data_IF_997210962001
#
_entry.id   IF_997210962001
#
_cell.length_a   1.000
_cell.length_b   1.000
_cell.length_c   1.000
_cell.angle_alpha   90.00
_cell.angle_beta   90.00
_cell.angle_gamma   90.00
#
_symmetry.space_group_name_H-M   'P 1'
#
loop_
_entity.id
_entity.type
_entity.pdbx_description
1 polymer ?
#
# COMPACT_ATOMS: atom_id res chain seq x y z
N UNK A 1 -64.73 -50.11 -35.30
CA UNK A 1 -64.21 -50.51 -36.64
C UNK A 1 -64.22 -51.83 -36.72
N UNK A 2 -64.75 -52.77 -37.62
CA UNK A 2 -64.62 -53.88 -37.68
C UNK A 2 -63.33 -54.65 -38.77
N UNK A 3 -62.72 -55.49 -38.36
CA UNK A 3 -61.70 -56.08 -38.97
C UNK A 3 -62.56 -57.41 -39.90
N UNK A 4 -61.68 -57.31 -41.14
CA UNK A 4 -62.31 -58.32 -41.92
C UNK A 4 -61.60 -59.49 -41.96
N UNK A 5 -61.75 -60.73 -41.55
CA UNK A 5 -60.79 -61.45 -41.87
C UNK A 5 -61.12 -62.27 -43.54
N UNK A 6 -60.00 -62.70 -44.23
CA UNK A 6 -59.88 -62.98 -45.23
C UNK A 6 -59.95 -64.33 -45.16
N UNK A 7 -60.11 -65.26 -45.87
CA UNK A 7 -60.60 -66.66 -45.93
C UNK A 7 -58.99 -67.24 -46.35
N UNK A 8 -58.64 -68.46 -45.55
CA UNK A 8 -57.34 -68.76 -46.02
C UNK A 8 -56.87 -69.03 -47.33
N UNK A 9 -55.65 -68.73 -47.99
CA UNK A 9 -55.79 -69.36 -49.31
C UNK A 9 -54.95 -70.80 -49.75
N UNK A 10 -55.79 -71.09 -50.43
CA UNK A 10 -55.06 -72.83 -50.59
C UNK A 10 -54.65 -73.38 -52.06
N UNK A 11 -53.68 -73.51 -52.14
CA UNK A 11 -53.11 -74.13 -53.23
C UNK A 11 -52.41 -75.68 -53.55
N UNK A 12 -51.74 -76.24 -54.32
CA UNK A 12 -51.67 -77.42 -54.24
C UNK A 12 -50.11 -77.23 -53.73
N UNK A 13 -49.45 -76.27 -53.70
CA UNK A 13 -48.01 -76.06 -53.00
C UNK A 13 -47.93 -75.89 -51.72
N UNK A 14 -48.10 -76.26 -50.66
CA UNK A 14 -48.69 -75.86 -49.04
C UNK A 14 -47.83 -74.85 -48.43
N UNK A 15 -46.24 -75.44 -49.02
CA UNK A 15 -45.33 -74.75 -47.90
C UNK A 15 -45.34 -73.03 -48.55
N UNK A 16 -45.94 -72.88 -49.53
CA UNK A 16 -45.72 -71.38 -50.21
C UNK A 16 -47.60 -70.69 -49.45
N UNK A 17 -48.31 -71.50 -49.48
CA UNK A 17 -49.52 -71.26 -49.03
C UNK A 17 -49.49 -70.80 -47.71
N UNK A 18 -49.37 -71.77 -46.91
CA UNK A 18 -48.30 -71.71 -45.38
C UNK A 18 -47.92 -70.40 -44.88
N UNK A 19 -47.04 -69.97 -45.85
CA UNK A 19 -46.22 -68.90 -45.79
C UNK A 19 -46.99 -67.26 -46.00
N UNK A 20 -47.70 -67.45 -47.01
CA UNK A 20 -48.72 -66.51 -47.31
C UNK A 20 -49.58 -66.41 -46.08
N UNK A 21 -50.26 -67.54 -45.46
CA UNK A 21 -51.34 -67.41 -44.43
C UNK A 21 -50.66 -67.00 -43.22
N UNK A 22 -49.48 -67.54 -42.87
CA UNK A 22 -49.07 -66.84 -41.68
C UNK A 22 -48.13 -65.04 -42.30
N UNK A 23 -47.82 -65.00 -43.16
CA UNK A 23 -48.03 -63.30 -43.34
C UNK A 23 -49.56 -62.56 -43.10
N UNK A 24 -50.59 -62.81 -43.28
CA UNK A 24 -51.66 -62.81 -43.72
C UNK A 24 -52.41 -62.74 -42.00
N UNK A 25 -51.94 -63.80 -41.41
CA UNK A 25 -52.32 -63.65 -39.74
C UNK A 25 -51.12 -62.61 -38.77
N UNK A 26 -50.17 -62.37 -39.48
CA UNK A 26 -49.50 -61.62 -38.65
C UNK A 26 -49.89 -59.74 -38.95
N UNK A 27 -50.39 -59.52 -40.47
CA UNK A 27 -51.28 -59.03 -40.35
C UNK A 27 -52.36 -58.13 -39.86
N UNK A 28 -53.31 -59.47 -39.56
CA UNK A 28 -54.44 -59.39 -38.79
C UNK A 28 -54.35 -59.14 -37.82
N UNK A 29 -53.30 -59.85 -36.87
CA UNK A 29 -52.94 -59.82 -35.21
C UNK A 29 -52.81 -57.62 -35.37
N UNK A 30 -51.43 -57.25 -36.17
CA UNK A 30 -51.13 -56.03 -36.31
C UNK A 30 -52.62 -54.79 -36.81
N UNK A 31 -54.02 -55.67 -37.41
CA UNK A 31 -54.45 -54.81 -37.58
C UNK A 31 -55.75 -54.86 -35.96
N UNK A 32 -55.47 -55.71 -35.61
CA UNK A 32 -56.41 -55.80 -33.96
C UNK A 32 -55.62 -55.35 -32.87
N UNK A 33 -54.29 -55.51 -33.05
CA UNK A 33 -53.40 -54.43 -31.93
C UNK A 33 -53.58 -53.01 -32.34
N UNK A 34 -53.41 -52.60 -33.77
CA UNK A 34 -53.95 -51.10 -34.05
C UNK A 34 -55.35 -50.58 -33.62
N UNK A 35 -56.35 -51.42 -33.82
CA UNK A 35 -57.98 -51.23 -33.42
C UNK A 35 -57.85 -51.12 -31.90
N UNK A 36 -57.09 -51.58 -31.25
CA UNK A 36 -57.55 -52.12 -29.34
C UNK A 36 -56.90 -50.64 -29.06
N UNK A 37 -55.42 -49.75 -29.76
CA UNK A 37 -54.71 -48.75 -29.51
C UNK A 37 -55.78 -47.63 -29.70
N UNK A 38 -56.38 -47.78 -30.35
CA UNK A 38 -56.90 -46.81 -31.35
C UNK A 38 -58.41 -46.43 -30.50
N UNK A 39 -58.92 -48.08 -30.19
CA UNK A 39 -59.80 -48.04 -29.17
C UNK A 39 -59.68 -47.05 -27.46
N UNK A 40 -58.28 -47.03 -27.22
CA UNK A 40 -57.91 -47.05 -25.97
C UNK A 40 -57.78 -45.47 -26.37
N UNK A 41 -56.98 -45.39 -27.23
CA UNK A 41 -57.04 -43.75 -27.33
C UNK A 41 -58.06 -43.04 -27.23
N UNK A 42 -59.17 -43.63 -28.27
CA UNK A 42 -60.30 -42.98 -27.95
C UNK A 42 -61.21 -42.81 -26.67
N UNK A 43 -60.90 -43.66 -26.69
CA UNK A 43 -61.82 -43.69 -25.12
C UNK A 43 -61.03 -43.45 -23.78
N UNK A 44 -59.76 -43.04 -24.26
CA UNK A 44 -59.00 -42.25 -22.70
C UNK A 44 -59.31 -40.35 -22.71
N UNK A 45 -60.55 -40.12 -22.32
CA UNK A 45 -61.18 -39.17 -21.60
C UNK A 45 -59.80 -38.33 -21.26
N UNK A 46 -58.64 -38.20 -21.31
CA UNK A 46 -57.24 -37.69 -21.22
C UNK A 46 -57.39 -36.64 -22.09
N UNK A 47 -57.53 -35.24 -21.89
CA UNK A 47 -57.38 -34.82 -22.84
C UNK A 47 -56.07 -34.29 -23.02
N UNK A 48 -55.53 -33.99 -24.35
CA UNK A 48 -53.78 -33.67 -24.45
C UNK A 48 -53.58 -32.40 -24.48
N UNK A 49 -54.92 -31.20 -24.47
CA UNK A 49 -54.54 -29.98 -24.57
C UNK A 49 -55.80 -29.90 -24.14
N UNK A 50 -56.59 -29.02 -23.24
CA UNK A 50 -57.73 -28.11 -23.55
C UNK A 50 -57.95 -26.64 -23.98
N UNK A 51 -59.19 -26.36 -24.95
CA UNK A 51 -59.35 -24.79 -25.27
C UNK A 51 -58.77 -24.00 -24.21
N UNK A 52 -58.83 -24.65 -22.52
CA UNK A 52 -58.55 -23.11 -21.31
C UNK A 52 -56.95 -23.31 -21.64
N UNK A 53 -56.34 -24.39 -21.90
CA UNK A 53 -54.49 -24.40 -22.23
C UNK A 53 -54.34 -23.75 -23.44
N UNK A 54 -55.05 -23.97 -24.31
CA UNK A 54 -54.71 -23.23 -25.77
C UNK A 54 -54.90 -21.94 -25.35
N UNK A 55 -56.02 -21.04 -24.60
CA UNK A 55 -56.47 -19.48 -24.81
C UNK A 55 -55.15 -19.49 -23.39
N UNK A 56 -54.81 -20.09 -22.90
CA UNK A 56 -53.82 -19.81 -21.79
C UNK A 56 -52.24 -19.49 -22.21
N UNK A 57 -52.14 -20.91 -23.36
CA UNK A 57 -50.61 -20.19 -24.50
C UNK A 57 -50.90 -18.95 -25.25
N UNK A 58 -51.88 -18.97 -25.65
CA UNK A 58 -52.54 -17.34 -26.61
C UNK A 58 -52.62 -16.04 -25.79
N UNK A 59 -52.93 -16.32 -24.41
CA UNK A 59 -52.75 -15.24 -23.54
C UNK A 59 -51.56 -14.86 -22.51
N UNK A 60 -50.50 -15.61 -23.03
CA UNK A 60 -49.49 -15.67 -22.55
C UNK A 60 -48.78 -14.81 -22.94
N UNK A 61 -48.20 -13.77 -22.51
CA UNK A 61 -47.54 -12.38 -22.46
C UNK A 61 -46.19 -12.79 -23.28
N UNK A 62 -46.18 -12.55 -25.14
CA UNK A 62 -45.28 -13.26 -25.70
C UNK A 62 -45.21 -11.87 -25.99
N UNK A 63 -44.09 -11.04 -25.72
CA UNK A 63 -43.72 -10.17 -26.47
C UNK A 63 -41.92 -10.87 -26.75
N UNK A 64 -41.98 -10.75 -28.07
CA UNK A 64 -40.88 -11.01 -28.64
C UNK A 64 -39.62 -10.40 -28.14
N UNK A 65 -38.49 -11.48 -27.83
CA UNK A 65 -37.37 -10.48 -27.42
C UNK A 65 -36.09 -10.26 -28.43
N UNK A 66 -36.18 -11.47 -29.55
CA UNK A 66 -35.60 -11.54 -30.91
C UNK A 66 -36.60 -12.21 -32.02
N UNK A 67 -35.97 -12.00 -33.03
CA UNK A 67 -36.62 -12.45 -34.79
C UNK A 67 -36.88 -14.02 -34.50
N UNK A 68 -37.58 -14.41 -35.21
CA UNK A 68 -38.16 -15.99 -35.46
C UNK A 68 -37.14 -16.71 -36.23
N UNK A 69 -36.15 -16.21 -37.00
CA UNK A 69 -35.06 -16.43 -37.13
C UNK A 69 -33.60 -17.21 -36.36
N UNK A 70 -34.00 -16.55 -35.00
CA UNK A 70 -33.24 -15.86 -33.85
C UNK A 70 -32.20 -15.05 -33.81
N UNK A 71 -32.45 -14.05 -35.01
CA UNK A 71 -31.81 -12.74 -34.79
C UNK A 71 -32.21 -11.66 -34.08
N UNK A 72 -31.17 -10.86 -34.02
CA UNK A 72 -32.13 -9.07 -33.35
C UNK A 72 -33.46 -8.94 -33.99
N UNK A 73 -34.00 -8.53 -32.89
CA UNK A 73 -35.59 -7.97 -33.23
C UNK A 73 -35.80 -7.25 -33.73
N UNK A 74 -34.72 -5.74 -33.49
CA UNK A 74 -34.43 -4.74 -34.32
C UNK A 74 -33.79 -4.29 -34.93
N UNK A 75 -33.65 -3.87 -36.39
CA UNK A 75 -32.18 -3.70 -37.17
C UNK A 75 -32.05 -2.52 -37.43
N UNK A 76 -31.36 -1.18 -37.18
CA UNK A 76 -31.23 -0.13 -36.95
C UNK A 76 -30.29 0.39 -38.58
N UNK A 77 -30.72 1.20 -39.19
CA UNK A 77 -29.65 1.34 -40.59
C UNK A 77 -29.22 2.24 -40.07
N UNK A 78 -27.80 2.56 -40.39
CA UNK A 78 -27.18 3.68 -40.36
C UNK A 78 -26.88 5.01 -40.42
N UNK A 79 -28.09 5.93 -41.37
CA UNK A 79 -28.81 6.75 -41.40
C UNK A 79 -30.30 6.98 -40.14
N UNK A 80 -30.21 5.94 -38.97
CA UNK A 80 -30.78 6.26 -37.90
C UNK A 80 -30.13 6.47 -36.89
N UNK A 81 -31.11 6.14 -35.22
CA UNK A 81 -30.64 6.27 -34.22
C UNK A 81 -31.09 5.13 -33.36
N UNK A 82 -30.04 4.50 -32.87
CA UNK A 82 -30.12 3.63 -31.59
C UNK A 82 -31.20 3.99 -30.98
N UNK A 83 -31.24 5.23 -30.34
CA UNK A 83 -32.27 5.85 -29.09
C UNK A 83 -33.91 5.59 -29.94
N UNK A 84 -34.26 6.49 -30.81
CA UNK A 84 -35.13 6.25 -31.06
C UNK A 84 -35.81 5.09 -31.65
N UNK A 85 -35.15 3.93 -31.93
CA UNK A 85 -35.05 2.42 -32.88
C UNK A 85 -35.91 1.61 -31.66
N UNK A 86 -35.12 1.99 -29.91
CA UNK A 86 -35.15 0.87 -29.02
C UNK A 86 -35.99 1.46 -28.15
N UNK A 87 -36.27 2.91 -27.96
CA UNK A 87 -37.29 3.39 -26.88
C UNK A 87 -38.88 3.32 -27.06
N UNK A 88 -39.53 2.84 -26.10
CA UNK A 88 -40.75 2.15 -26.23
C UNK A 88 -41.05 1.17 -26.77
N UNK A 89 -39.88 -0.02 -26.63
CA UNK A 89 -39.73 -1.20 -27.62
C UNK A 89 -39.95 -2.37 -26.26
N UNK A 90 -39.97 -1.98 -25.28
CA UNK A 90 -39.78 -3.01 -24.02
C UNK A 90 -38.40 -3.46 -24.18
N UNK A 91 -38.18 -5.09 -23.02
CA UNK A 91 -37.03 -5.93 -23.71
C UNK A 91 -36.75 -5.98 -24.90
N UNK A 92 -36.00 -6.09 -25.35
CA UNK A 92 -35.49 -6.36 -27.08
C UNK A 92 -34.21 -6.46 -27.21
N UNK A 93 -33.76 -7.41 -28.47
CA UNK A 93 -31.96 -7.16 -28.91
C UNK A 93 -31.82 -6.49 -30.31
N UNK A 94 -31.08 -5.75 -30.27
CA UNK A 94 -31.10 -4.89 -31.80
C UNK A 94 -29.47 -5.25 -32.35
N UNK A 95 -29.24 -4.81 -33.75
CA UNK A 95 -28.52 -4.18 -34.37
C UNK A 95 -28.17 -3.16 -34.75
N UNK A 96 -27.46 -2.46 -34.56
CA UNK A 96 -26.60 -1.21 -35.01
C UNK A 96 -26.13 -1.32 -36.45
N UNK A 97 -26.10 -0.92 -37.26
CA UNK A 97 -25.43 -0.85 -38.15
C UNK A 97 -24.00 0.08 -38.37
N UNK A 98 -22.77 0.15 -39.08
CA UNK A 98 -21.95 0.89 -38.21
C UNK A 98 -22.31 2.45 -39.33
N UNK A 99 -21.78 3.36 -38.62
CA UNK A 99 -21.94 4.91 -38.95
C UNK A 99 -23.56 5.37 -38.16
N UNK A 100 -24.26 4.75 -37.60
CA UNK A 100 -25.29 5.09 -36.74
C UNK A 100 -24.79 6.35 -35.80
N UNK A 101 -25.42 6.99 -36.13
CA UNK A 101 -25.09 8.52 -35.55
C UNK A 101 -24.55 8.59 -33.61
N UNK A 102 -25.63 7.37 -32.87
CA UNK A 102 -25.61 7.75 -31.55
C UNK A 102 -25.14 6.58 -31.26
N UNK A 103 -24.36 5.50 -31.55
CA UNK A 103 -23.41 4.30 -31.86
C UNK A 103 -22.06 4.63 -30.70
N UNK A 104 -21.79 3.90 -29.52
CA UNK A 104 -20.92 4.26 -28.78
C UNK A 104 -19.60 3.58 -29.60
N UNK A 105 -19.58 3.06 -30.78
CA UNK A 105 -18.68 2.67 -31.39
C UNK A 105 -17.96 3.03 -32.31
N UNK A 106 -16.48 2.81 -32.71
CA UNK A 106 -15.97 3.73 -34.20
C UNK A 106 -17.27 3.78 -35.19
N UNK A 107 -16.89 4.58 -36.11
CA UNK A 107 -18.24 4.87 -36.71
C UNK A 107 -18.18 3.59 -38.12
N UNK A 108 -17.02 3.10 -38.31
CA UNK A 108 -17.07 1.71 -39.07
C UNK A 108 -17.26 0.63 -38.45
N UNK A 109 -17.73 0.17 -37.35
CA UNK A 109 -18.05 -0.74 -36.48
C UNK A 109 -19.38 -0.84 -36.62
N UNK A 110 -19.62 -1.94 -36.28
CA UNK A 110 -21.61 -2.35 -36.20
C UNK A 110 -21.49 -2.89 -34.43
N UNK A 111 -22.68 -2.65 -33.52
CA UNK A 111 -22.89 -2.89 -32.34
C UNK A 111 -23.72 -3.86 -32.28
N UNK A 112 -24.08 -4.87 -31.52
CA UNK A 112 -25.15 -5.44 -31.42
C UNK A 112 -25.36 -5.01 -29.43
N UNK A 113 -26.61 -5.51 -28.97
CA UNK A 113 -26.80 -5.16 -27.96
C UNK A 113 -28.67 -5.64 -27.51
N UNK A 114 -28.68 -5.90 -26.46
CA UNK A 114 -30.29 -6.14 -25.84
C UNK A 114 -30.25 -5.02 -24.96
N UNK A 115 -31.29 -4.75 -24.59
CA UNK A 115 -32.14 -3.54 -23.83
C UNK A 115 -33.91 -4.36 -22.73
N UNK A 116 -33.54 -3.94 -21.75
CA UNK A 116 -34.00 -4.39 -20.79
C UNK A 116 -35.28 -3.53 -20.38
N UNK A 117 -36.38 -3.39 -20.28
CA UNK A 117 -37.57 -2.13 -19.82
C UNK A 117 -38.15 -2.67 -18.48
N UNK A 118 -38.01 -1.68 -17.63
CA UNK A 118 -38.81 -1.80 -16.17
C UNK A 118 -40.08 -0.82 -15.60
N UNK A 119 -40.15 0.13 -16.81
CA UNK A 119 -40.53 1.33 -16.62
C UNK A 119 -40.96 1.81 -18.02
N UNK A 120 -42.02 2.79 -18.35
CA UNK A 120 -42.34 3.07 -19.96
C UNK A 120 -41.42 4.28 -19.57
N UNK A 121 -40.86 4.07 -21.42
CA UNK A 121 -39.92 5.11 -21.67
C UNK A 121 -38.46 5.19 -21.00
N UNK A 122 -38.06 4.22 -20.10
CA UNK A 122 -37.32 4.01 -19.32
C UNK A 122 -36.18 2.53 -19.79
N UNK A 123 -35.02 2.52 -20.05
CA UNK A 123 -34.08 1.30 -20.42
C UNK A 123 -33.13 1.37 -20.38
N UNK A 124 -32.67 0.16 -19.89
CA UNK A 124 -30.83 -0.13 -19.46
C UNK A 124 -30.64 -1.91 -20.19
N UNK A 125 -29.40 -0.85 -20.56
CA UNK A 125 -28.86 -2.63 -21.28
C UNK A 125 -27.24 -2.73 -21.00
N UNK A 126 -27.00 -3.52 -22.28
CA UNK A 126 -25.62 -3.97 -22.95
C UNK A 126 -25.86 -4.16 -24.22
N UNK A 127 -24.37 -3.34 -24.85
CA UNK A 127 -24.19 -3.62 -26.21
C UNK A 127 -22.63 -3.79 -26.45
N UNK A 128 -22.16 -4.79 -27.40
CA UNK A 128 -20.96 -5.52 -27.79
C UNK A 128 -20.78 -5.05 -28.91
N UNK A 129 -19.75 -4.00 -29.83
CA UNK A 129 -19.39 -4.22 -31.04
C UNK A 129 -18.59 -5.34 -31.59
N UNK A 130 -18.01 -5.19 -33.34
CA UNK A 130 -17.59 -6.00 -33.72
C UNK A 130 -16.38 -6.23 -33.50
N UNK A 131 -15.67 -5.43 -32.68
CA UNK A 131 -14.17 -5.86 -32.30
C UNK A 131 -14.57 -6.52 -30.69
N UNK A 132 -15.28 -6.53 -30.13
CA UNK A 132 -15.29 -7.03 -28.78
C UNK A 132 -15.38 -6.23 -27.39
N UNK A 133 -15.76 -4.64 -27.92
CA UNK A 133 -15.49 -3.89 -26.87
C UNK A 133 -17.40 -3.71 -26.16
N UNK A 134 -16.99 -3.65 -25.29
CA UNK A 134 -18.63 -4.13 -24.36
C UNK A 134 -19.15 -2.51 -23.71
N UNK A 135 -20.18 -2.36 -23.91
CA UNK A 135 -20.59 -1.51 -23.53
C UNK A 135 -22.53 -1.83 -22.48
N UNK A 136 -22.54 -0.74 -21.33
CA UNK A 136 -23.52 -0.95 -20.71
C UNK A 136 -23.84 0.49 -20.95
N UNK A 137 -25.73 0.89 -21.46
CA UNK A 137 -25.96 1.58 -21.21
C UNK A 137 -27.65 2.05 -20.60
N UNK A 138 -27.95 3.81 -20.32
CA UNK A 138 -29.36 3.29 -20.06
C UNK A 138 -29.82 4.96 -20.65
N UNK A 139 -30.78 4.89 -20.64
CA UNK A 139 -31.64 5.95 -20.83
C UNK A 139 -33.61 6.12 -19.80
N UNK A 140 -33.61 7.60 -19.80
CA UNK A 140 -34.94 7.69 -18.36
C UNK A 140 -36.15 8.36 -19.25
N UNK A 141 -37.69 8.51 -18.87
CA UNK A 141 -38.48 9.01 -19.58
C UNK A 141 -37.76 10.23 -19.94
N UNK A 142 -37.86 10.98 -20.67
CA UNK A 142 -37.71 12.50 -20.91
C UNK A 142 -36.08 12.24 -21.73
N UNK A 143 -35.45 11.71 -21.55
CA UNK A 143 -34.30 12.04 -22.38
C UNK A 143 -34.47 11.86 -24.13
N UNK A 144 -33.72 12.29 -24.81
CA UNK A 144 -33.51 12.05 -26.15
C UNK A 144 -32.17 11.52 -26.66
N UNK A 145 -31.27 10.70 -26.21
CA UNK A 145 -30.30 10.24 -26.39
C UNK A 145 -29.76 8.87 -25.39
N UNK A 146 -29.10 7.69 -25.61
CA UNK A 146 -28.66 7.00 -24.78
C UNK A 146 -27.30 7.58 -24.35
N UNK A 147 -27.37 7.19 -22.83
CA UNK A 147 -25.91 7.45 -22.26
C UNK A 147 -25.36 5.88 -22.23
N UNK A 148 -23.75 6.35 -23.09
CA UNK A 148 -23.21 4.93 -22.96
C UNK A 148 -21.82 5.12 -21.87
N UNK A 149 -21.68 3.31 -21.39
CA UNK A 149 -20.49 3.47 -20.39
C UNK A 149 -19.71 2.33 -21.37
N UNK A 150 -18.76 2.21 -21.90
CA UNK A 150 -17.57 1.49 -22.04
C UNK A 150 -17.02 0.77 -20.72
N UNK A 151 -17.55 -0.77 -21.08
CA UNK A 151 -16.75 -1.32 -20.11
C UNK A 151 -15.59 -1.92 -20.20
N UNK A 152 -14.34 -1.94 -18.98
CA UNK A 152 -12.94 -2.40 -18.86
C UNK A 152 -12.50 -3.40 -20.01
N UNK A 153 -11.24 -3.19 -20.70
CA UNK A 153 -11.23 -4.06 -21.69
C UNK A 153 -9.72 -4.89 -20.99
N UNK A 154 -9.48 -5.96 -22.00
CA UNK A 154 -8.29 -6.44 -21.16
C UNK A 154 -6.85 -5.92 -21.50
N UNK A 155 -6.66 -5.01 -22.53
CA UNK A 155 -5.62 -3.63 -22.49
C UNK A 155 -5.67 -3.44 -21.42
N UNK A 156 -6.95 -2.48 -20.65
CA UNK A 156 -7.15 -1.11 -19.55
C UNK A 156 -6.55 -3.03 -18.22
N UNK A 157 -7.37 -3.91 -18.36
CA UNK A 157 -6.89 -4.50 -17.30
C UNK A 157 -4.96 -4.95 -17.52
N UNK A 158 -4.25 -5.07 -18.56
CA UNK A 158 -3.09 -5.10 -18.73
C UNK A 158 -2.55 -4.07 -18.42
N UNK A 159 -2.77 -2.77 -18.69
CA UNK A 159 -2.35 -1.33 -18.11
C UNK A 159 -2.36 -1.18 -16.86
N UNK A 160 -3.61 -1.85 -16.30
CA UNK A 160 -3.41 -1.84 -14.77
C UNK A 160 -2.27 -2.82 -14.15
N UNK A 161 -2.07 -4.10 -14.72
CA UNK A 161 -1.19 -5.02 -14.38
C UNK A 161 0.26 -4.53 -14.18
N UNK A 162 0.63 -3.83 -15.71
CA UNK A 162 1.49 -3.23 -15.93
C UNK A 162 2.02 -1.94 -14.82
N UNK A 163 1.16 -1.11 -14.43
CA UNK A 163 1.33 -0.89 -13.26
C UNK A 163 2.00 -1.08 -11.82
N UNK A 164 2.70 -0.51 -11.04
CA UNK A 164 4.06 -0.62 -9.89
C UNK A 164 4.03 -1.90 -10.13
N UNK A 165 5.38 -2.56 -11.16
CA UNK A 165 5.50 -3.91 -11.40
C UNK A 165 6.14 -4.61 -10.08
N UNK A 166 6.84 -3.61 -9.22
CA UNK A 166 7.55 -4.50 -7.75
C UNK A 166 6.71 -3.46 -6.84
N UNK A 167 6.73 -4.48 -5.53
CA UNK A 167 5.56 -3.73 -4.38
C UNK A 167 7.10 -2.72 -3.97
N UNK A 168 6.79 -2.10 -3.17
CA UNK A 168 7.49 -1.01 -2.15
C UNK A 168 7.31 -1.60 -0.80
N UNK A 169 5.91 -1.87 -0.73
CA UNK A 169 5.36 -2.72 0.59
C UNK A 169 4.62 -3.68 0.37
N UNK A 170 4.34 -4.30 1.40
CA UNK A 170 3.40 -5.41 1.28
C UNK A 170 1.72 -4.91 1.31
N UNK A 171 1.06 -6.21 0.52
CA UNK A 171 -0.27 -5.80 -0.10
C UNK A 171 -1.49 -4.97 0.77
N UNK A 172 -1.04 -5.07 2.28
CA UNK A 172 -1.86 -4.26 3.34
C UNK A 172 -1.01 -3.34 3.56
N UNK A 173 -0.45 -2.60 2.90
CA UNK A 173 0.10 -1.72 2.82
C UNK A 173 0.96 -1.36 4.25
N UNK A 174 1.83 -1.91 4.72
CA UNK A 174 2.78 -2.45 5.69
C UNK A 174 4.31 -2.47 5.36
N UNK A 175 5.20 -1.76 5.95
CA UNK A 175 6.75 -2.08 5.77
C UNK A 175 6.72 -3.57 5.16
N UNK A 176 7.86 -4.25 3.95
CA UNK A 176 8.27 -5.39 4.31
C UNK A 176 9.04 -6.11 5.55
N UNK A 177 8.45 -6.94 6.23
CA UNK A 177 8.84 -7.01 7.81
C UNK A 177 9.88 -8.78 7.55
N UNK A 178 11.30 -8.04 8.60
CA UNK A 178 11.90 -8.75 8.83
C UNK A 178 12.23 -8.90 10.58
N UNK A 179 11.53 -10.33 10.78
CA UNK A 179 11.32 -10.59 11.67
C UNK A 179 12.23 -10.87 12.83
N UNK A 180 11.83 -11.19 14.28
CA UNK A 180 12.75 -11.82 15.32
C UNK A 180 13.24 -13.36 15.26
N UNK A 181 12.85 -14.26 14.00
CA UNK A 181 13.53 -15.26 14.53
C UNK A 181 14.43 -15.73 13.50
N UNK A 182 15.05 -14.75 12.45
CA UNK A 182 15.80 -14.66 11.35
C UNK A 182 16.64 -13.29 11.99
N UNK A 183 18.07 -13.65 11.44
CA UNK A 183 18.86 -12.82 11.22
C UNK A 183 18.89 -12.09 10.41
N UNK A 184 18.84 -10.71 9.67
CA UNK A 184 18.99 -10.01 8.68
C UNK A 184 20.55 -9.55 8.21
N UNK A 185 20.15 -9.68 6.86
CA UNK A 185 22.02 -9.32 6.66
C UNK A 185 21.48 -7.62 6.00
N UNK A 186 21.86 -6.56 6.41
CA UNK A 186 21.50 -5.50 5.72
C UNK A 186 22.21 -5.63 4.06
N UNK A 187 23.39 -6.24 3.84
CA UNK A 187 24.50 -6.20 2.54
C UNK A 187 23.63 -6.49 1.59
N UNK A 188 22.30 -7.54 2.01
CA UNK A 188 21.43 -7.84 0.85
C UNK A 188 20.29 -7.44 0.82
N UNK A 189 19.86 -6.64 1.54
CA UNK A 189 18.89 -5.57 0.80
C UNK A 189 18.94 -4.70 -0.01
N UNK A 190 18.83 -5.27 -1.39
CA UNK A 190 19.21 -4.18 -2.18
C UNK A 190 18.33 -3.64 -3.26
N UNK A 191 16.88 -4.40 -3.09
CA UNK A 191 15.51 -3.97 -3.69
C UNK A 191 15.14 -2.71 -3.19
N UNK A 192 14.54 -1.98 -4.07
CA UNK A 192 13.79 -0.35 -3.64
C UNK A 192 12.82 -1.13 -2.81
N UNK A 193 12.51 -0.45 -1.56
CA UNK A 193 11.52 -1.01 -0.86
C UNK A 193 11.56 -0.09 1.06
N UNK A 194 10.43 -0.17 1.58
CA UNK A 194 10.22 0.06 2.40
C UNK A 194 10.25 -0.62 3.63
N UNK A 195 10.98 -1.31 4.00
CA UNK A 195 11.51 -2.74 5.16
C UNK A 195 11.24 -2.07 6.66
N UNK A 196 10.86 -3.14 7.36
CA UNK A 196 10.82 -2.69 9.02
C UNK A 196 11.64 -4.42 9.78
N UNK A 197 13.26 -4.11 9.96
CA UNK A 197 13.55 -4.71 10.43
C UNK A 197 13.72 -4.81 11.72
N UNK A 198 13.33 -6.24 12.47
CA UNK A 198 12.41 -5.84 14.19
C UNK A 198 13.71 -7.35 14.98
N UNK A 199 15.09 -6.90 14.41
CA UNK A 199 16.02 -8.15 14.92
C UNK A 199 17.32 -7.09 14.84
N UNK A 200 18.17 -7.25 15.67
CA UNK A 200 19.61 -6.72 15.78
C UNK A 200 20.36 -6.95 13.83
N UNK A 201 20.19 -7.83 13.56
CA UNK A 201 20.99 -7.90 11.42
C UNK A 201 22.19 -7.90 12.07
N UNK A 202 23.04 -8.49 10.47
CA UNK A 202 24.20 -8.21 10.49
C UNK A 202 24.51 -6.80 9.47
N UNK A 203 25.61 -6.57 9.40
CA UNK A 203 25.92 -5.23 8.54
C UNK A 203 25.09 -4.04 8.83
N UNK A 204 24.49 -3.89 9.87
CA UNK A 204 23.66 -2.71 10.51
C UNK A 204 23.85 -1.75 11.19
N UNK A 205 23.02 -0.36 11.00
CA UNK A 205 24.32 0.57 11.91
C UNK A 205 23.98 0.35 13.39
N UNK A 206 25.24 1.38 13.91
CA UNK A 206 25.67 1.12 15.44
C UNK A 206 24.47 1.64 16.31
N UNK A 207 23.58 0.91 16.33
CA UNK A 207 22.72 1.21 17.91
C UNK A 207 21.44 0.87 17.98
N UNK A 208 20.73 -0.30 17.26
CA UNK A 208 19.20 -0.87 17.60
C UNK A 208 18.85 -2.09 16.75
N UNK A 209 18.38 -3.10 17.75
CA UNK A 209 17.39 -4.08 16.97
C UNK A 209 16.24 -3.90 16.58
N UNK A 210 15.91 -2.51 16.31
CA UNK A 210 14.75 -2.12 15.37
C UNK A 210 14.50 -0.96 14.52
N UNK A 211 14.94 -0.91 13.33
CA UNK A 211 14.64 -0.14 12.35
C UNK A 211 13.35 -0.28 11.04
N UNK A 212 13.26 1.00 11.28
CA UNK A 212 12.60 1.65 9.88
C UNK A 212 13.25 1.35 8.39
N UNK A 213 13.46 0.83 7.37
CA UNK A 213 14.82 0.93 6.51
C UNK A 213 14.16 1.31 5.24
N UNK A 214 14.56 2.13 4.27
CA UNK A 214 14.33 2.83 3.03
C UNK A 214 15.52 2.24 2.60
N UNK A 215 15.24 1.83 0.95
CA UNK A 215 16.46 1.31 0.41
C UNK A 215 15.70 1.72 -0.62
N UNK A 216 16.76 2.53 -1.91
CA UNK A 216 16.45 3.00 -3.26
C UNK A 216 17.72 2.66 -3.83
N UNK A 217 17.11 1.87 -4.88
CA UNK A 217 18.03 1.09 -5.61
C UNK A 217 18.22 1.83 -7.40
N UNK A 218 19.24 2.49 -7.88
CA UNK A 218 18.99 2.80 -9.11
C UNK A 218 20.77 1.76 -9.88
N UNK A 219 20.08 0.65 -10.58
CA UNK A 219 20.94 -0.37 -11.10
C UNK A 219 22.01 -0.53 -10.02
N UNK A 220 23.20 -0.51 -9.74
CA UNK A 220 24.15 -1.24 -8.76
C UNK A 220 24.60 0.29 -8.18
N UNK A 221 23.87 1.29 -8.14
CA UNK A 221 23.85 1.85 -7.21
C UNK A 221 22.76 2.79 -6.03
N UNK A 222 23.09 2.33 -4.82
CA UNK A 222 22.11 1.88 -3.86
C UNK A 222 22.48 3.12 -2.86
N UNK A 223 21.13 3.41 -1.94
CA UNK A 223 21.25 4.26 -0.62
C UNK A 223 19.96 3.15 0.38
N UNK A 224 20.57 3.16 1.20
CA UNK A 224 19.87 2.83 2.93
C UNK A 224 20.19 3.54 3.47
N UNK A 225 18.45 4.01 4.12
CA UNK A 225 18.21 4.78 5.17
C UNK A 225 17.82 4.43 6.47
N UNK A 226 18.37 4.75 7.28
CA UNK A 226 17.54 3.72 8.54
C UNK A 226 17.23 4.81 9.70
N UNK A 227 15.96 4.65 9.85
CA UNK A 227 15.58 5.34 11.18
C UNK A 227 15.30 4.38 12.46
N UNK A 228 15.38 4.36 13.43
CA UNK A 228 15.40 4.00 14.56
C UNK A 228 14.54 4.10 14.99
N UNK A 229 13.86 3.44 15.51
CA UNK A 229 12.15 2.65 16.19
C UNK A 229 11.67 2.67 17.32
N UNK A 230 12.97 2.66 18.24
CA UNK A 230 12.64 2.66 19.85
C UNK A 230 12.81 4.07 20.46
N UNK A 231 13.65 4.86 19.88
CA UNK A 231 13.67 6.08 21.11
C UNK A 231 13.17 7.49 19.68
N UNK A 232 13.23 7.17 18.39
CA UNK A 232 13.45 8.16 17.31
C UNK A 232 14.11 8.96 17.39
N UNK A 233 15.73 9.10 17.43
CA UNK A 233 16.20 9.56 17.93
C UNK A 233 17.50 9.85 16.65
N UNK A 234 18.04 9.21 16.00
CA UNK A 234 19.06 8.68 15.59
C UNK A 234 18.56 8.02 13.81
N UNK A 235 18.95 8.85 12.99
CA UNK A 235 19.26 8.05 11.55
C UNK A 235 20.60 8.16 11.39
N UNK A 236 20.54 7.04 10.41
CA UNK A 236 21.59 6.18 9.85
C UNK A 236 21.37 6.40 8.29
N UNK A 237 22.29 6.27 7.53
CA UNK A 237 22.19 6.45 6.20
C UNK A 237 23.93 5.21 5.84
N UNK A 238 23.77 5.18 4.30
CA UNK A 238 25.34 4.45 3.70
C UNK A 238 24.62 4.10 2.46
N UNK A 239 25.68 4.09 1.35
CA UNK A 239 25.51 4.20 -0.01
C UNK A 239 26.36 2.86 -0.50
N UNK A 240 25.70 2.14 -1.40
CA UNK A 240 26.90 1.34 -2.66
C UNK A 240 26.99 2.07 -3.88
N UNK A 241 28.00 2.51 -3.60
CA UNK A 241 28.80 3.08 -4.97
C UNK A 241 28.34 2.46 -6.33
N UNK A 242 27.97 3.21 -7.43
CA UNK A 242 28.24 2.50 -8.92
C UNK A 242 29.63 1.68 -8.75
N UNK A 243 28.90 -0.02 -9.55
CA UNK A 243 30.20 -1.02 -9.29
C UNK A 243 31.26 -1.25 -8.21
N UNK A 244 30.66 -0.56 -6.86
CA UNK A 244 31.16 -1.12 -5.51
C UNK A 244 30.88 -2.67 -5.10
N UNK A 245 31.87 -3.13 -4.43
CA UNK A 245 32.07 -4.31 -4.23
C UNK A 245 31.08 -4.41 -2.96
N UNK A 246 31.68 -3.58 -2.11
CA UNK A 246 31.02 -3.32 -0.43
C UNK A 246 30.44 -1.70 -0.37
N UNK A 247 29.39 -1.94 0.45
CA UNK A 247 28.85 -0.47 1.16
C UNK A 247 30.06 0.28 1.80
N UNK A 248 29.68 1.46 1.76
CA UNK A 248 30.28 2.29 2.75
C UNK A 248 29.90 1.86 4.18
N UNK A 249 30.61 2.80 4.77
CA UNK A 249 30.49 2.73 6.36
C UNK A 249 28.87 3.42 6.83
N UNK A 250 28.43 3.14 7.67
CA UNK A 250 27.31 3.60 8.33
C UNK A 250 27.12 5.12 9.24
N UNK A 251 27.06 6.13 8.21
CA UNK A 251 26.79 7.44 9.06
C UNK A 251 25.70 8.07 9.62
N UNK A 252 26.17 8.27 11.03
CA UNK A 252 25.02 9.04 11.85
C UNK A 252 24.26 10.25 11.17
N UNK A 253 23.20 10.98 11.08
CA UNK A 253 22.79 12.15 10.49
C UNK A 253 22.50 12.68 11.67
N UNK A 254 23.48 13.55 12.06
CA UNK A 254 23.54 14.89 13.25
C UNK A 254 22.79 15.71 13.70
N UNK A 255 22.15 15.16 14.69
CA UNK A 255 20.66 16.42 14.87
C UNK A 255 21.20 17.30 16.34
N UNK A 256 20.43 18.49 16.20
CA UNK A 256 20.28 19.61 17.11
C UNK A 256 20.77 19.07 18.43
N UNK A 257 20.34 18.03 19.14
CA UNK A 257 20.88 17.69 20.76
C UNK A 257 22.47 16.97 20.33
N UNK A 258 22.50 16.47 19.47
CA UNK A 258 23.82 15.79 19.22
C UNK A 258 25.01 17.10 19.04
N UNK A 259 24.54 18.26 18.76
CA UNK A 259 25.19 19.45 18.60
C UNK A 259 25.70 20.17 19.86
N UNK A 260 24.42 19.89 20.87
CA UNK A 260 24.33 21.01 21.79
C UNK A 260 25.33 19.55 23.30
N UNK A 261 24.98 18.59 23.05
CA UNK A 261 25.39 17.46 24.04
C UNK A 261 27.03 17.41 24.03
N UNK A 262 27.29 17.26 25.11
CA UNK A 262 28.65 16.48 25.32
C UNK A 262 28.99 15.50 26.60
N UNK A 263 30.10 15.55 26.69
CA UNK A 263 30.49 14.52 28.32
C UNK A 263 31.01 15.18 28.72
N UNK A 264 30.51 14.51 30.18
CA UNK A 264 31.43 15.30 31.30
C UNK A 264 32.61 14.68 31.31
N UNK A 265 33.85 15.45 31.54
CA UNK A 265 34.96 15.16 31.95
C UNK A 265 35.15 15.37 33.54
N UNK A 266 36.12 14.72 34.14
CA UNK A 266 36.92 15.80 35.25
C UNK A 266 38.43 15.92 35.12
N UNK A 267 38.76 16.98 35.59
CA UNK A 267 40.29 17.26 36.19
C UNK A 267 41.07 15.66 36.41
N UNK A 268 42.13 15.56 35.50
CA UNK A 268 42.64 14.36 36.30
C UNK A 268 43.43 14.40 37.40
N UNK A 269 44.09 15.68 37.61
CA UNK A 269 44.42 16.64 38.56
C UNK A 269 43.80 17.86 39.82
N UNK A 270 43.07 18.21 41.33
CA UNK A 270 43.52 19.37 40.89
C UNK A 270 44.98 19.97 41.58
N UNK A 271 45.40 21.11 41.57
CA UNK A 271 46.99 21.28 41.81
C UNK A 271 47.03 22.81 42.65
N UNK A 272 48.31 22.81 43.19
CA UNK A 272 48.11 24.17 43.95
C UNK A 272 47.56 24.24 45.62
N UNK A 273 47.48 23.24 45.78
CA UNK A 273 46.43 22.91 47.04
C UNK A 273 45.05 23.23 47.15
N UNK A 274 44.89 23.19 45.52
CA UNK A 274 43.06 23.24 45.76
C UNK A 274 42.33 21.76 45.56
N UNK A 275 41.13 21.53 46.59
CA UNK A 275 40.60 20.77 46.42
C UNK A 275 39.09 21.04 45.88
N UNK A 276 38.22 20.04 45.39
CA UNK A 276 36.55 20.03 45.22
C UNK A 276 35.85 20.86 46.37
N UNK A 277 35.40 21.59 46.45
CA UNK A 277 34.02 22.32 47.94
C UNK A 277 33.67 21.22 48.39
N UNK A 278 33.17 20.78 47.40
CA UNK A 278 31.88 19.77 47.70
C UNK A 278 31.84 19.02 46.55
N UNK A 279 32.54 17.61 46.27
CA UNK A 279 32.80 16.40 45.17
C UNK A 279 31.30 15.83 45.27
N UNK A 280 30.10 15.36 45.65
CA UNK A 280 28.78 15.50 45.19
C UNK A 280 27.95 16.09 44.53
N UNK A 281 27.82 17.37 45.01
CA UNK A 281 26.95 17.96 44.63
C UNK A 281 27.36 19.25 43.75
N UNK A 282 28.73 20.11 43.85
CA UNK A 282 29.40 20.83 42.62
C UNK A 282 30.66 20.32 42.59
N UNK A 283 30.86 19.18 41.80
CA UNK A 283 32.30 18.63 41.39
C UNK A 283 32.90 19.30 40.16
N UNK A 284 34.10 19.67 39.87
CA UNK A 284 34.95 20.17 39.19
C UNK A 284 34.51 19.58 37.48
N UNK A 285 34.17 20.16 36.96
CA UNK A 285 33.88 19.21 35.66
C UNK A 285 34.11 20.18 34.63
N UNK A 286 34.30 19.49 33.02
CA UNK A 286 34.04 20.24 32.23
C UNK A 286 33.47 19.36 30.36
N UNK A 287 32.82 19.84 30.22
CA UNK A 287 32.36 19.06 28.62
C UNK A 287 32.83 20.00 27.73
N UNK A 288 32.86 19.66 26.42
CA UNK A 288 32.69 20.42 25.14
C UNK A 288 32.25 19.44 24.29
N UNK A 289 30.60 20.30 23.31
CA UNK A 289 30.20 19.85 22.47
C UNK A 289 30.55 20.10 20.99
N UNK A 290 29.98 19.18 20.37
CA UNK A 290 29.92 19.31 18.76
C UNK A 290 30.36 20.78 18.05
N UNK A 291 29.75 21.76 18.57
CA UNK A 291 30.18 23.26 18.11
C UNK A 291 31.53 23.69 18.82
N UNK A 292 32.23 22.77 19.70
CA UNK A 292 33.38 23.16 20.18
C UNK A 292 33.40 24.27 21.29
N UNK A 293 32.07 23.96 22.25
CA UNK A 293 31.66 25.00 22.80
C UNK A 293 32.30 24.09 24.33
N UNK A 294 33.35 24.94 25.46
CA UNK A 294 33.58 24.15 26.59
C UNK A 294 33.13 24.86 27.54
N UNK A 295 32.57 24.09 28.31
CA UNK A 295 32.07 24.57 29.68
C UNK A 295 32.81 23.63 30.71
N UNK A 296 32.55 24.83 31.85
CA UNK A 296 33.60 24.26 32.80
C UNK A 296 32.35 24.91 34.32
N UNK A 297 32.18 23.93 35.09
CA UNK A 297 31.43 24.29 36.07
C UNK A 297 31.93 23.54 37.76
N UNK A 298 31.03 24.05 38.60
CA UNK A 298 31.77 22.66 39.95
C UNK A 298 32.45 24.22 41.37
N UNK A 299 32.86 23.54 42.07
CA UNK A 299 33.46 24.56 43.27
C UNK A 299 34.54 24.06 43.68
N UNK A 300 35.62 24.80 44.19
CA UNK A 300 37.04 24.34 44.66
C UNK A 300 37.43 25.49 46.13
N UNK A 301 38.31 24.78 47.11
CA UNK A 301 38.59 25.32 48.42
C UNK A 301 39.83 25.08 48.32
N UNK A 302 40.63 26.15 49.08
CA UNK A 302 41.86 25.86 50.09
C UNK A 302 43.31 25.89 49.35
N UNK A 303 43.40 26.77 47.98
CA UNK A 303 44.30 26.65 46.85
C UNK A 303 44.95 27.77 47.19
N UNK A 304 45.82 27.86 46.59
CA UNK A 304 46.88 29.26 46.43
C UNK A 304 46.33 29.93 45.27
N UNK A 305 46.09 31.50 45.12
CA UNK A 305 45.63 32.35 44.48
C UNK A 305 46.74 32.73 43.95
N UNK A 306 46.70 33.68 42.48
CA UNK A 306 47.69 34.01 41.65
C UNK A 306 47.71 33.28 40.59
N UNK A 307 48.51 33.13 39.32
CA UNK A 307 48.60 32.56 38.37
C UNK A 307 49.58 30.90 38.68
N UNK A 308 48.78 30.38 39.90
CA UNK A 308 48.84 29.30 40.21
C UNK A 308 47.84 28.01 39.61
N UNK A 309 47.75 27.03 38.77
CA UNK A 309 46.94 26.09 37.55
C UNK A 309 45.73 25.73 39.23
N UNK A 310 44.94 25.70 38.93
CA UNK A 310 43.81 25.18 39.70
C UNK A 310 43.95 23.70 39.05
N UNK A 311 43.56 23.62 37.80
CA UNK A 311 43.66 21.92 36.98
C UNK A 311 44.35 22.71 35.44
N UNK A 312 44.44 22.20 34.85
CA UNK A 312 44.83 22.33 33.34
C UNK A 312 43.87 21.78 32.17
N UNK A 313 43.68 21.69 31.08
CA UNK A 313 42.49 21.16 30.27
C UNK A 313 43.81 20.88 29.11
N UNK A 314 42.79 19.48 28.83
CA UNK A 314 43.47 18.45 27.82
C UNK A 314 43.70 19.79 26.58
N UNK A 315 44.58 19.51 25.60
CA UNK A 315 44.64 20.01 24.33
C UNK A 315 42.97 20.99 23.51
N UNK A 316 42.24 19.48 23.63
CA UNK A 316 41.30 19.82 22.81
C UNK A 316 39.92 20.47 23.67
N UNK A 317 40.33 21.09 24.48
CA UNK A 317 39.83 21.69 25.23
C UNK A 317 39.88 23.25 25.59
N UNK A 318 41.31 23.96 25.17
CA UNK A 318 42.23 24.76 25.07
C UNK A 318 41.41 25.93 24.87
N UNK A 319 41.41 27.23 24.88
CA UNK A 319 40.86 27.98 24.38
C UNK A 319 41.76 29.17 23.24
N UNK A 320 41.26 29.28 22.39
CA UNK A 320 41.95 30.48 21.38
C UNK A 320 42.89 31.68 21.92
N UNK A 321 42.03 32.09 22.60
CA UNK A 321 43.04 33.11 23.26
C UNK A 321 42.79 33.04 24.90
N UNK A 322 43.75 33.97 25.27
CA UNK A 322 43.71 33.38 26.95
C UNK A 322 41.84 34.29 27.58
N UNK A 323 41.48 34.18 28.42
CA UNK A 323 40.29 34.54 28.78
C UNK A 323 40.38 34.63 30.06
N UNK A 324 39.52 36.17 30.64
CA UNK A 324 39.05 35.96 32.17
C UNK A 324 37.95 35.69 32.62
N UNK A 325 37.32 35.20 33.67
CA UNK A 325 36.01 34.85 34.34
C UNK A 325 35.82 35.69 35.50
N UNK A 326 34.83 36.51 35.73
CA UNK A 326 34.22 36.54 37.27
C UNK A 326 33.32 35.64 37.70
N UNK A 327 33.64 35.03 38.71
CA UNK A 327 32.28 34.15 39.44
C UNK A 327 32.31 33.96 41.02
N UNK A 328 31.32 33.54 41.66
CA UNK A 328 30.80 33.92 43.29
C UNK A 328 32.63 33.14 44.09
N UNK A 329 32.21 33.52 45.53
CA UNK A 329 33.11 33.53 46.21
C UNK A 329 32.95 33.80 47.86
N UNK A 330 33.29 32.87 48.50
CA UNK A 330 32.81 32.64 49.51
C UNK A 330 32.91 34.28 50.42
N UNK A 331 31.67 34.14 51.27
CA UNK A 331 31.46 35.52 52.35
C UNK A 331 31.72 35.12 53.31
N UNK A 332 32.28 33.83 54.10
CA UNK A 332 32.71 33.90 55.40
C UNK A 332 33.72 34.50 55.83
N UNK A 333 33.65 35.19 56.99
CA UNK A 333 34.75 36.20 57.78
C UNK A 333 33.60 37.52 56.82
N UNK A 334 33.18 37.95 56.06
CA UNK A 334 32.56 39.04 55.42
C UNK A 334 30.97 38.86 55.44
N UNK A 335 30.56 38.49 56.80
CA UNK A 335 29.05 38.73 56.33
C UNK A 335 27.97 39.83 55.66
N UNK A 336 27.64 40.08 54.35
CA UNK A 336 26.48 40.69 54.38
C UNK A 336 27.50 41.07 52.71
N UNK A 337 28.49 41.37 52.78
CA UNK A 337 29.45 41.64 51.56
C UNK A 337 29.26 40.69 50.11
N UNK A 338 29.07 41.02 49.17
CA UNK A 338 28.95 40.55 48.15
C UNK A 338 30.32 39.90 47.58
N UNK A 339 30.69 38.77 47.29
CA UNK A 339 32.21 38.22 47.25
C UNK A 339 32.26 37.66 45.84
N UNK A 340 33.61 38.05 44.75
CA UNK A 340 34.05 37.33 43.48
C UNK A 340 35.05 37.46 43.40
N UNK A 341 35.43 36.06 42.54
CA UNK A 341 36.79 36.03 42.38
C UNK A 341 37.18 35.71 41.06
N UNK A 342 38.57 36.32 40.57
CA UNK A 342 39.02 36.45 38.86
C UNK A 342 39.55 35.22 38.80
N UNK A 343 39.11 34.47 37.96
CA UNK A 343 39.70 33.28 36.92
C UNK A 343 40.36 33.55 35.80
N UNK A 344 41.65 33.30 35.59
CA UNK A 344 42.29 33.25 34.10
C UNK A 344 42.09 32.26 33.52
N UNK A 345 41.95 31.44 32.33
CA UNK A 345 42.03 30.28 31.04
C UNK A 345 43.33 30.89 30.30
N UNK A 346 44.19 30.52 30.14
CA UNK A 346 45.38 30.67 29.32
C UNK A 346 45.32 30.00 28.13
N UNK A 347 46.32 30.03 27.01
CA UNK A 347 46.57 29.67 25.49
C UNK A 347 46.67 27.75 25.85
N UNK A 348 47.17 27.71 27.12
CA UNK A 348 47.76 26.65 27.00
C UNK A 348 46.92 25.37 28.06
N UNK A 349 45.90 25.92 28.66
CA UNK A 349 44.56 25.67 28.95
C UNK A 349 44.59 25.87 30.75
N UNK A 350 45.67 26.40 31.32
CA UNK A 350 45.38 26.58 32.79
C UNK A 350 44.36 27.40 33.13
N UNK A 351 43.50 26.70 34.12
CA UNK A 351 42.71 27.37 34.72
C UNK A 351 43.07 28.15 36.28
N UNK A 352 43.52 29.37 36.26
CA UNK A 352 43.62 29.45 37.39
C UNK A 352 43.28 30.87 38.17
N UNK A 353 42.84 30.74 39.23
CA UNK A 353 41.97 31.79 40.03
C UNK A 353 43.25 32.49 40.78
N UNK A 354 43.10 33.67 39.82
CA UNK A 354 44.31 35.25 40.19
C UNK A 354 44.02 35.90 41.34
N UNK A 355 42.22 36.00 41.81
CA UNK A 355 42.22 36.85 43.53
C UNK A 355 40.52 36.77 43.46
N UNK A 356 40.61 37.00 44.33
CA UNK A 356 38.94 36.52 45.36
C UNK A 356 38.97 38.29 46.09
N UNK A 357 38.21 38.84 46.51
CA UNK A 357 37.65 39.79 46.98
C UNK A 357 37.45 39.76 48.10
N UNK A 358 37.57 38.36 48.77
CA UNK A 358 37.45 38.01 50.37
C UNK A 358 38.63 38.30 50.71
N UNK A 359 39.24 39.21 51.24
CA UNK A 359 40.66 39.42 52.20
C UNK A 359 40.59 38.49 53.66
N UNK A 360 39.27 38.06 54.24
CA UNK A 360 39.46 37.48 55.22
C UNK A 360 39.65 35.61 54.69
N UNK A 361 38.71 35.17 54.01
CA UNK A 361 39.04 33.96 53.65
C UNK A 361 38.97 33.67 52.50
N UNK A 362 39.75 33.75 51.50
CA UNK A 362 40.19 34.21 50.04
C UNK A 362 39.14 32.91 49.38
N UNK A 363 40.22 32.16 49.48
CA UNK A 363 39.74 30.57 49.01
C UNK A 363 38.74 29.70 49.96
N UNK A 364 37.61 29.87 50.41
CA UNK A 364 37.04 29.35 51.37
C UNK A 364 36.35 28.59 50.41
N UNK A 365 35.28 29.32 49.24
CA UNK A 365 34.42 28.92 48.57
C UNK A 365 35.06 29.83 47.38
N UNK A 366 34.63 29.00 45.87
CA UNK A 366 35.24 29.41 44.73
C UNK A 366 34.53 28.54 43.41
N UNK A 367 33.45 29.28 42.52
CA UNK A 367 32.85 28.80 41.78
C UNK A 367 32.95 28.87 40.05
N UNK A 368 32.95 27.62 39.47
CA UNK A 368 32.89 27.50 38.30
C UNK A 368 31.66 27.31 37.57
N UNK A 369 31.11 28.14 36.72
CA UNK A 369 30.03 27.97 36.14
C UNK A 369 30.03 29.18 34.38
N UNK A 370 31.12 28.51 33.54
CA UNK A 370 31.33 29.35 32.62
C UNK A 370 31.42 28.83 31.16
N UNK A 371 31.52 29.05 30.05
CA UNK A 371 31.67 28.83 28.88
C UNK A 371 32.74 29.69 28.07
N UNK A 372 33.16 29.34 27.07
CA UNK A 372 34.00 29.46 26.02
C UNK A 372 34.04 28.92 24.88
N UNK A 373 34.26 28.74 23.76
CA UNK A 373 34.53 28.24 22.50
C UNK A 373 36.03 28.07 22.14
N UNK A 374 36.65 27.10 21.39
CA UNK A 374 37.65 26.54 21.14
C UNK A 374 37.75 26.75 19.84
N UNK A 375 36.60 27.10 18.79
CA UNK A 375 36.84 27.89 17.64
C UNK A 375 36.94 29.58 17.47
#
# INVERSE_FOLDING_TARGET
>A
MDIKEPKPFEVNDKAHADLFNDMVNVLLENDTGLVEQILKHTNDAKIHASETEKEKWNESQSYKITADNGSQLINIPANARIFDAIKGKGTCTFYAAAGVEDSPSLSNVSIRGMQTVGEEDSGTGFAIDRSGNAYSFYYHTGDTSITWTKLPTDSDRARWDNGQLVKITQDNGKPIYHGFASETDYNTLTQTGMYLIYNQGINGPSSFNRVFLLVMSYGTTLVQIAYESVYGKNTYFRVLKHNAESWTPWEKQITLSDLLEGSWETPKELKSNWKEYDPINLPVKYRKNLLGEVEIVGAVKGGILGNNEVFILPEEFRPKQAMHFVGVASSTGTPGVPQFHRTLIDKQGNVCVQSSSNTVNPTEFITFGFKFSTR
#
